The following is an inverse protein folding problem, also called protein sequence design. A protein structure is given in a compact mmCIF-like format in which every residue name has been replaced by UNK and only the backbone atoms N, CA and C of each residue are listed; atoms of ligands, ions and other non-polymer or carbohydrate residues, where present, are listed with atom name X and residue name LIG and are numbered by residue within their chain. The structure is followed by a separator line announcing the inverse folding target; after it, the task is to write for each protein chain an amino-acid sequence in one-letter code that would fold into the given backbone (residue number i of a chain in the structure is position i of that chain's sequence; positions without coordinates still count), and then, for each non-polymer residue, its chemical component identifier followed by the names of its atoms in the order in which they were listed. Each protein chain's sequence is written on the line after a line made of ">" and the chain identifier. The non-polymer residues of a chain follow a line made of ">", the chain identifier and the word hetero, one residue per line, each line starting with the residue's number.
data_IF_712213242910
#
_entry.id   IF_712213242910
#
_cell.length_a   1.000
_cell.length_b   1.000
_cell.length_c   1.000
_cell.angle_alpha   90.00
_cell.angle_beta   90.00
_cell.angle_gamma   90.00
#
_symmetry.space_group_name_H-M   'P 1'
#
loop_
_entity.id
_entity.type
_entity.pdbx_description
1 polymer ?
#
# COMPACT_ATOMS: atom_id res chain seq x y z
N UNK A 1 12.65 21.10 -10.49
CA UNK A 1 12.98 21.00 -9.31
C UNK A 1 14.11 19.85 -8.89
N UNK A 2 15.15 20.28 -7.63
CA UNK A 2 16.00 19.74 -7.44
C UNK A 2 15.92 18.48 -6.88
N UNK A 3 15.82 16.71 -6.58
CA UNK A 3 15.41 15.82 -5.64
C UNK A 3 16.18 14.90 -4.93
N UNK A 4 16.60 15.24 -3.98
CA UNK A 4 17.74 14.49 -3.37
C UNK A 4 17.43 13.42 -2.30
N UNK A 5 16.07 13.41 -1.75
CA UNK A 5 15.95 12.62 -0.59
C UNK A 5 14.14 12.68 -1.04
N UNK A 6 13.48 12.03 -0.22
CA UNK A 6 12.22 10.91 0.28
C UNK A 6 11.68 12.24 1.44
N UNK A 7 10.69 12.77 1.31
CA UNK A 7 9.88 13.36 2.41
C UNK A 7 9.88 12.15 3.68
N UNK A 8 9.70 12.44 5.10
CA UNK A 8 9.65 11.30 5.89
C UNK A 8 8.63 10.53 5.62
N UNK A 9 8.31 9.38 6.22
CA UNK A 9 7.84 8.39 5.96
C UNK A 9 5.84 8.76 6.54
N UNK A 10 5.16 8.44 5.28
CA UNK A 10 3.90 8.80 5.71
C UNK A 10 2.99 7.80 6.18
N UNK A 11 2.83 6.26 6.15
CA UNK A 11 2.49 5.56 6.25
C UNK A 11 3.64 3.91 5.88
N UNK A 12 2.74 2.76 6.62
CA UNK A 12 3.55 1.93 6.66
C UNK A 12 2.39 0.83 6.28
N UNK A 13 2.90 0.01 5.67
CA UNK A 13 1.53 -0.76 4.42
C UNK A 13 1.85 -2.24 4.93
N UNK A 14 0.54 -3.23 5.44
CA UNK A 14 1.06 -4.24 5.88
C UNK A 14 -0.09 -4.74 5.30
N UNK A 15 0.40 -6.41 4.36
CA UNK A 15 -0.95 -7.06 3.82
C UNK A 15 -1.07 -8.02 4.24
N UNK A 16 -2.05 -8.43 4.05
CA UNK A 16 -2.92 -9.45 5.07
C UNK A 16 -3.63 -10.48 3.86
N UNK A 17 -4.18 -11.59 4.04
CA UNK A 17 -4.67 -12.52 3.92
C UNK A 17 -6.29 -12.20 4.16
N UNK A 18 -6.36 -11.91 5.44
CA UNK A 18 -7.86 -11.87 6.02
C UNK A 18 -8.37 -10.46 6.73
N UNK A 19 -8.42 -9.56 6.41
CA UNK A 19 -8.90 -8.24 7.07
C UNK A 19 -9.35 -7.98 8.45
N UNK A 20 -10.82 -8.90 8.74
CA UNK A 20 -11.13 -8.81 9.82
C UNK A 20 -10.43 -9.59 11.37
N UNK A 21 -9.30 -10.76 10.49
CA UNK A 21 -8.81 -11.09 11.66
C UNK A 21 -7.73 -10.54 11.77
N UNK A 22 -6.99 -9.45 11.05
CA UNK A 22 -5.70 -8.93 11.61
C UNK A 22 -5.98 -7.51 12.18
N UNK A 23 -7.15 -7.05 11.41
CA UNK A 23 -7.87 -5.86 12.38
C UNK A 23 -8.14 -6.15 14.11
N UNK A 24 -8.84 -7.30 13.99
CA UNK A 24 -8.97 -8.16 15.29
C UNK A 24 -7.82 -8.25 16.40
N UNK A 25 -6.43 -8.90 15.78
CA UNK A 25 -5.35 -8.92 16.05
C UNK A 25 -4.85 -7.57 16.32
N UNK A 26 -4.72 -6.79 15.82
CA UNK A 26 -4.00 -5.44 15.55
C UNK A 26 -5.03 -4.54 16.93
N UNK A 27 -6.16 -4.37 17.32
CA UNK A 27 -7.18 -4.07 18.39
C UNK A 27 -6.12 -4.73 19.44
N UNK A 28 -6.16 -5.45 19.83
CA UNK A 28 -6.11 -6.72 20.84
C UNK A 28 -4.47 -6.36 20.99
N UNK A 29 -3.60 -6.50 20.31
CA UNK A 29 -1.99 -6.48 20.63
C UNK A 29 -1.55 -4.52 20.72
N UNK A 30 -2.40 -3.71 19.42
CA UNK A 30 -1.42 -2.34 19.92
C UNK A 30 -2.90 -1.08 19.89
N UNK A 31 -4.51 -1.93 20.87
CA UNK A 31 -5.24 -1.16 21.15
C UNK A 31 -5.23 0.02 19.77
N UNK A 32 -4.97 -0.40 18.24
CA UNK A 32 -5.86 0.70 17.57
C UNK A 32 -7.07 0.02 16.98
N UNK A 33 -8.80 0.78 16.73
CA UNK A 33 -9.86 0.01 16.47
C UNK A 33 -10.08 0.64 14.91
N UNK A 34 -9.77 0.12 14.08
CA UNK A 34 -9.74 -0.12 12.49
C UNK A 34 -11.03 -0.11 12.19
N UNK A 35 -12.18 -1.28 13.01
CA UNK A 35 -13.20 -1.64 12.13
C UNK A 35 -13.84 -0.95 11.43
N UNK A 36 -14.06 0.65 11.84
CA UNK A 36 -15.07 1.45 10.89
C UNK A 36 -14.40 1.99 9.80
N UNK A 37 -12.94 1.65 8.98
CA UNK A 37 -12.42 2.43 8.74
C UNK A 37 -11.98 1.89 7.51
N UNK A 38 -12.47 0.44 6.84
CA UNK A 38 -12.53 -0.67 5.59
C UNK A 38 -13.05 -0.02 4.69
N UNK A 39 -12.55 0.43 3.15
CA UNK A 39 -13.17 0.81 2.25
C UNK A 39 -12.43 -0.17 1.23
N UNK A 40 -12.72 -0.09 -0.05
CA UNK A 40 -12.70 -0.97 -1.13
C UNK A 40 -11.89 -0.01 -1.86
N UNK A 41 -10.78 -0.47 -2.38
CA UNK A 41 -9.72 0.43 -3.53
C UNK A 41 -10.07 -0.11 -4.99
N UNK A 42 -10.67 0.12 -6.00
CA UNK A 42 -10.96 -0.23 -7.16
C UNK A 42 -10.33 1.11 -8.50
N UNK A 43 -9.15 1.26 -8.56
CA UNK A 43 -9.00 1.80 -9.32
C UNK A 43 -9.11 2.06 -10.73
N UNK A 44 -9.73 2.99 -11.65
CA UNK A 44 -10.04 3.33 -13.13
C UNK A 44 -8.95 2.28 -13.93
N UNK A 45 -7.87 2.66 -13.73
CA UNK A 45 -6.88 2.29 -14.37
C UNK A 45 -5.70 1.81 -13.50
N UNK A 46 -5.10 0.67 -14.18
CA UNK A 46 -4.02 -0.38 -13.14
C UNK A 46 -3.19 -0.85 -14.14
N UNK A 47 -1.57 -0.69 -13.30
CA UNK A 47 -0.34 -1.51 -14.73
C UNK A 47 -0.02 -1.82 -13.20
N UNK A 48 0.72 -3.57 -13.36
CA UNK A 48 0.80 -4.34 -13.02
C UNK A 48 2.42 -4.78 -13.89
N UNK A 49 3.51 -4.15 -13.15
CA UNK A 49 5.27 -4.45 -13.72
C UNK A 49 4.88 -4.27 -15.11
N UNK A 50 4.53 -2.27 -15.66
CA UNK A 50 4.52 -1.80 -16.44
C UNK A 50 3.59 -1.95 -17.65
N UNK A 51 2.76 -3.19 -17.56
CA UNK A 51 1.67 -3.33 -18.16
C UNK A 51 0.39 -3.44 -17.83
N UNK A 52 -0.46 -2.59 -18.71
CA UNK A 52 -2.16 -2.56 -18.36
C UNK A 52 -2.36 -3.52 -17.94
N UNK A 53 -3.39 -3.71 -16.61
CA UNK A 53 -4.46 -4.53 -16.08
C UNK A 53 -6.14 -4.43 -16.65
N UNK A 54 -6.54 -5.50 -16.72
CA UNK A 54 -8.03 -5.25 -16.56
C UNK A 54 -8.59 -4.44 -15.39
N UNK A 55 -7.74 -4.84 -14.14
CA UNK A 55 -8.40 -4.34 -12.88
C UNK A 55 -7.95 -4.98 -11.64
N UNK A 56 -8.03 -4.38 -10.76
CA UNK A 56 -7.51 -4.93 -9.35
C UNK A 56 -8.89 -4.59 -8.24
N UNK A 57 -9.09 -4.95 -6.92
CA UNK A 57 -9.61 -4.29 -6.05
C UNK A 57 -8.91 -4.93 -4.55
N UNK A 58 -8.58 -3.68 -4.05
CA UNK A 58 -7.50 -3.57 -2.52
C UNK A 58 -9.24 -3.62 -1.24
N UNK A 59 -8.68 -4.07 -1.02
CA UNK A 59 -9.53 -3.75 0.61
C UNK A 59 -8.56 -2.51 1.65
N UNK A 60 -8.87 -1.99 1.82
CA UNK A 60 -8.26 -1.15 3.00
C UNK A 60 -8.25 -0.69 4.60
N UNK A 61 -7.74 -0.85 5.15
CA UNK A 61 -7.85 0.33 6.14
C UNK A 61 -6.64 0.93 6.56
N UNK A 62 -7.15 2.51 6.69
CA UNK A 62 -6.07 3.15 7.13
C UNK A 62 -6.20 3.67 8.43
N UNK A 63 -5.16 3.31 9.48
CA UNK A 63 -5.22 3.46 10.95
C UNK A 63 -4.73 4.34 11.39
N UNK A 64 -4.99 5.19 12.31
CA UNK A 64 -3.85 6.12 12.91
C UNK A 64 -3.12 5.22 14.13
N UNK A 65 -1.49 5.24 14.07
CA UNK A 65 -1.04 4.70 14.79
C UNK A 65 0.02 5.38 15.76
N UNK A 66 0.47 6.36 14.86
CA UNK A 66 1.01 7.86 16.22
C UNK A 66 0.67 9.42 15.44
N UNK A 67 0.71 9.96 16.17
CA UNK A 67 0.72 11.54 15.65
C UNK A 67 0.26 11.70 14.50
N UNK A 68 1.98 11.04 13.72
CA UNK A 68 2.65 11.42 12.40
C UNK A 68 2.22 10.29 11.76
N UNK A 69 2.45 9.13 11.61
CA UNK A 69 2.14 7.39 11.19
C UNK A 69 1.20 7.27 11.13
N UNK A 70 0.74 6.37 9.69
CA UNK A 70 -0.62 5.75 9.45
C UNK A 70 0.25 4.41 9.65
N UNK A 71 -0.91 3.30 9.96
CA UNK A 71 -0.62 2.08 9.63
C UNK A 71 -1.53 1.74 8.58
N UNK A 72 -1.37 1.15 7.53
CA UNK A 72 -2.27 0.72 6.41
C UNK A 72 -2.61 -0.56 6.19
N UNK A 73 -3.70 -1.08 6.63
CA UNK A 73 -3.76 -2.99 6.46
C UNK A 73 -4.16 -2.81 4.77
N UNK A 74 -4.07 -4.01 4.02
CA UNK A 74 -4.62 -4.05 2.78
C UNK A 74 -4.72 -5.53 2.77
N UNK A 75 -5.78 -5.63 1.63
CA UNK A 75 -6.22 -6.94 1.48
C UNK A 75 -6.57 -7.14 0.71
N UNK A 76 -5.69 -7.87 -0.75
CA UNK A 76 -5.73 -8.40 -2.16
C UNK A 76 -7.11 -9.14 -1.96
N UNK A 77 -8.00 -8.49 -3.36
CA UNK A 77 -9.02 -9.07 -3.84
C UNK A 77 -9.40 -9.77 -4.77
N UNK A 78 -9.08 -8.94 -5.78
CA UNK A 78 -8.96 -9.39 -7.30
C UNK A 78 -8.05 -8.96 -8.16
N UNK A 79 -7.25 -9.21 -8.81
CA UNK A 79 -6.46 -8.56 -9.91
C UNK A 79 -4.86 -9.25 -9.89
N UNK A 80 -4.03 -9.42 -10.77
CA UNK A 80 -3.24 -9.83 -11.25
C UNK A 80 -1.83 -8.83 -11.05
N UNK A 81 -1.73 -9.06 -9.06
CA UNK A 81 -0.77 -7.38 -8.82
C UNK A 81 0.18 -7.92 -7.24
N UNK A 82 0.98 -6.96 -7.70
CA UNK A 82 2.22 -7.43 -6.39
C UNK A 82 1.62 -7.32 -4.85
N UNK A 83 0.28 -7.28 -4.48
CA UNK A 83 0.07 -7.65 -3.13
C UNK A 83 -0.51 -8.82 -3.12
N UNK A 84 -1.10 -9.16 -4.01
CA UNK A 84 -1.54 -10.89 -4.25
C UNK A 84 -0.30 -11.45 -4.52
N UNK A 85 0.17 -11.18 -5.17
CA UNK A 85 1.53 -12.38 -5.21
C UNK A 85 2.51 -12.41 -3.80
N UNK A 86 2.47 -11.22 -3.48
CA UNK A 86 2.90 -11.56 -1.62
C UNK A 86 1.89 -12.01 -0.87
N UNK A 87 0.92 -12.09 -0.72
CA UNK A 87 -0.24 -12.73 -0.15
C UNK A 87 0.35 -14.39 -0.46
N UNK A 88 -0.32 -14.71 -1.67
CA UNK A 88 -0.28 -15.77 -2.05
C UNK A 88 1.91 -16.80 -2.03
N UNK A 89 2.41 -15.61 -1.95
CA UNK A 89 3.87 -16.80 -1.74
C UNK A 89 4.37 -16.83 -0.74
N UNK A 90 4.41 -15.42 0.04
CA UNK A 90 4.94 -15.22 1.57
C UNK A 90 3.60 -15.51 2.66
N UNK A 91 2.37 -15.12 2.37
CA UNK A 91 1.41 -15.11 3.56
C UNK A 91 1.24 -13.77 4.20
N UNK A 92 1.69 -12.94 3.87
CA UNK A 92 1.38 -11.46 4.37
C UNK A 92 2.17 -10.96 5.06
N UNK A 93 2.66 -9.47 5.73
CA UNK A 93 2.96 -9.43 6.77
C UNK A 93 3.73 -8.04 6.14
N UNK A 94 4.72 -7.14 6.74
CA UNK A 94 4.62 -5.96 6.09
C UNK A 94 5.36 -5.71 4.71
N UNK A 95 4.78 -5.00 3.97
CA UNK A 95 5.11 -4.90 2.64
C UNK A 95 5.53 -3.43 2.13
N UNK A 96 5.57 -2.37 2.64
CA UNK A 96 5.52 -1.08 1.60
C UNK A 96 5.89 -0.19 2.82
N UNK A 97 6.70 1.08 2.05
CA UNK A 97 6.58 2.04 3.04
C UNK A 97 5.94 2.92 2.01
N UNK A 98 5.37 4.24 2.61
CA UNK A 98 4.52 5.28 1.41
C UNK A 98 5.12 6.77 1.91
N UNK A 99 4.87 7.78 0.68
CA UNK A 99 5.64 8.81 1.27
C UNK A 99 4.69 9.83 0.35
N UNK A 100 3.99 10.92 0.80
CA UNK A 100 3.00 11.70 0.48
C UNK A 100 3.93 12.84 -0.13
N UNK A 101 4.09 12.81 -2.10
CA UNK A 101 4.92 14.34 -2.09
C UNK A 101 3.61 14.47 -2.99
N UNK A 102 4.27 16.33 -3.22
CA UNK A 102 3.26 17.14 -4.22
C UNK A 102 3.67 16.28 -5.79
N UNK A 103 4.72 16.66 -6.37
CA UNK A 103 5.51 16.52 -7.53
C UNK A 103 5.43 15.13 -7.67
N UNK A 104 4.55 14.38 -7.70
CA UNK A 104 4.83 12.41 -8.42
C UNK A 104 5.69 12.44 -9.53
N UNK A 105 5.39 12.36 -10.95
CA UNK A 105 6.30 13.12 -12.08
C UNK A 105 7.79 13.00 -11.62
N UNK A 106 8.16 13.63 -10.92
CA UNK A 106 9.45 14.03 -10.35
C UNK A 106 9.73 13.09 -9.21
N UNK A 107 9.29 12.50 -8.37
CA UNK A 107 9.74 11.76 -7.37
C UNK A 107 9.66 10.22 -8.07
N UNK A 108 8.81 10.06 -9.35
CA UNK A 108 8.62 8.59 -9.88
C UNK A 108 10.19 8.29 -10.66
N UNK A 109 10.52 9.60 -11.20
CA UNK A 109 11.64 9.83 -11.83
C UNK A 109 12.83 9.53 -11.65
N UNK A 110 12.97 10.63 -10.47
CA UNK A 110 13.82 10.32 -9.35
C UNK A 110 14.11 9.26 -9.34
N UNK A 111 13.30 8.25 -8.31
CA UNK A 111 13.60 7.26 -7.95
C UNK A 111 13.94 5.66 -8.75
N UNK A 112 13.43 5.94 -10.22
CA UNK A 112 13.39 5.07 -11.18
C UNK A 112 14.78 5.51 -11.86
N UNK A 113 15.61 6.73 -11.89
CA UNK A 113 16.97 7.14 -12.27
C UNK A 113 17.99 6.80 -10.69
N UNK A 114 17.31 5.86 -10.02
CA UNK A 114 18.53 5.69 -8.46
C UNK A 114 18.26 3.78 -8.83
N UNK A 115 17.76 2.89 -9.64
CA UNK A 115 17.25 1.64 -10.16
C UNK A 115 16.21 1.29 -9.53
N UNK A 116 14.94 2.04 -9.43
CA UNK A 116 13.77 1.73 -9.10
C UNK A 116 13.24 1.15 -9.79
N UNK A 117 12.20 0.33 -9.40
CA UNK A 117 11.19 -0.54 -11.14
C UNK A 117 10.09 -0.56 -10.16
N UNK A 118 8.87 -0.13 -11.31
CA UNK A 118 7.68 0.90 -11.04
C UNK A 118 7.20 -1.22 -11.24
N UNK A 119 6.36 -1.35 -9.88
CA UNK A 119 5.90 -3.04 -10.16
C UNK A 119 4.46 -2.71 -10.15
N UNK A 120 3.74 -1.51 -9.52
CA UNK A 120 2.36 -0.84 -9.35
C UNK A 120 1.76 0.44 -9.53
N UNK A 121 1.06 0.61 -10.68
CA UNK A 121 0.35 1.88 -10.49
C UNK A 121 -1.09 1.90 -10.45
N UNK A 122 -1.47 2.86 -10.75
CA UNK A 122 -3.08 3.35 -10.58
C UNK A 122 -3.24 4.53 -10.51
N UNK A 123 -4.21 4.83 -10.88
CA UNK A 123 -4.80 6.21 -11.51
C UNK A 123 -6.77 6.02 -11.69
#
# INVERSE_FOLDING_TARGET
>A
MSIDRLPPVGHVGVVVADMDRALEEIRQIFGIDGAGKVYDFTPMNVWAWGEKIPGCQIRIAMLDWTDSLKLEVLQPVFGEIEHKRFVDEVGGGMHHTAYYVKDYPAYRDFIVGQGGEIIFESE
#
